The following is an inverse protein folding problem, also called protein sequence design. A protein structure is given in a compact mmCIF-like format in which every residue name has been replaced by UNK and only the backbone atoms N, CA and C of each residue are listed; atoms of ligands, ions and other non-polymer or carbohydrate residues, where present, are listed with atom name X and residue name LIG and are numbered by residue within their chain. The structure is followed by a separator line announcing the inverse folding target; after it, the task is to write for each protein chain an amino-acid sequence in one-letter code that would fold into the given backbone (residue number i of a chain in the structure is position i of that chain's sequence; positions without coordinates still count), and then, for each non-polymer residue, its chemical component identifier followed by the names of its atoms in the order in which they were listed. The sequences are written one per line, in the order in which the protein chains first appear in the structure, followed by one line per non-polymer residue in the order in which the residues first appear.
data_IF_235974176727
#
_entry.id   IF_235974176727
#
_cell.length_a   1.000
_cell.length_b   1.000
_cell.length_c   1.000
_cell.angle_alpha   90.00
_cell.angle_beta   90.00
_cell.angle_gamma   90.00
#
_symmetry.space_group_name_H-M   'P 1'
#
loop_
_entity.id
_entity.type
_entity.pdbx_description
1 polymer ?
#
# COMPACT_ATOMS: atom_id res chain seq x y z
N UNK A 1 22.18 -6.19 10.26
CA UNK A 1 20.81 -5.87 10.87
C UNK A 1 20.30 -4.47 11.46
N UNK A 2 19.17 -4.55 11.70
CA UNK A 2 18.09 -3.35 12.05
C UNK A 2 16.89 -3.67 12.71
N UNK A 3 15.97 -2.40 13.27
CA UNK A 3 15.03 -3.26 13.48
C UNK A 3 14.53 -1.17 13.87
N UNK A 4 13.30 -0.87 14.39
CA UNK A 4 12.46 -0.09 14.90
C UNK A 4 11.70 -0.60 16.12
N UNK A 5 11.43 0.90 16.57
CA UNK A 5 10.28 0.88 18.07
C UNK A 5 9.08 1.80 17.36
N UNK A 6 8.01 1.56 16.91
CA UNK A 6 7.24 3.00 17.15
C UNK A 6 6.32 3.29 18.33
N UNK A 7 5.68 4.83 18.45
CA UNK A 7 4.72 4.63 19.49
C UNK A 7 3.57 5.29 18.35
N UNK A 8 2.27 5.23 18.45
CA UNK A 8 1.24 5.80 17.87
C UNK A 8 0.29 6.35 18.83
N UNK A 9 0.07 8.22 18.94
CA UNK A 9 -1.06 8.28 19.07
C UNK A 9 -2.45 8.81 18.52
N UNK A 10 -3.71 8.58 18.91
CA UNK A 10 -4.92 8.24 17.79
C UNK A 10 -6.06 8.78 18.48
N UNK A 11 -6.40 9.85 18.08
CA UNK A 11 -7.49 11.01 18.12
C UNK A 11 -8.91 10.92 17.14
N UNK A 12 -10.31 10.80 17.26
CA UNK A 12 -11.18 10.20 16.43
C UNK A 12 -12.46 11.53 16.53
N UNK A 13 -13.08 12.06 15.44
CA UNK A 13 -13.92 12.58 15.39
C UNK A 13 -15.57 11.94 15.66
N UNK A 14 -15.56 10.54 15.55
CA UNK A 14 -16.87 9.73 15.15
C UNK A 14 -16.38 8.63 16.20
N UNK A 15 -15.65 8.05 16.89
CA UNK A 15 -15.42 6.86 18.04
C UNK A 15 -14.48 7.26 19.37
N UNK A 16 -14.21 6.71 19.96
CA UNK A 16 -13.91 6.61 21.22
C UNK A 16 -12.13 6.85 21.20
N UNK A 17 -11.15 7.68 21.31
CA UNK A 17 -10.12 7.57 20.80
C UNK A 17 -9.26 7.11 21.74
N UNK A 18 -8.49 6.12 20.70
CA UNK A 18 -7.75 4.94 21.26
C UNK A 18 -6.64 5.62 21.87
N UNK A 19 -6.21 6.89 21.60
CA UNK A 19 -5.14 7.41 23.14
C UNK A 19 -3.56 6.95 22.36
N UNK A 20 -2.35 6.64 22.73
CA UNK A 20 -1.01 6.48 22.83
C UNK A 20 -1.28 4.99 23.36
N UNK A 21 -0.42 4.28 22.13
CA UNK A 21 -0.51 2.63 22.11
C UNK A 21 1.32 2.84 21.98
N UNK A 22 1.49 1.39 21.62
CA UNK A 22 2.89 0.55 21.21
C UNK A 22 2.34 0.18 19.51
N UNK A 23 3.04 0.55 19.23
CA UNK A 23 2.76 0.43 17.24
C UNK A 23 3.18 -0.76 17.05
N UNK A 24 4.50 -0.59 17.01
CA UNK A 24 5.34 -1.25 16.40
C UNK A 24 6.84 -1.87 17.09
N UNK A 25 6.79 -2.99 17.23
CA UNK A 25 8.25 -3.63 17.00
C UNK A 25 8.75 -4.18 15.77
N UNK A 26 9.78 -3.74 15.29
CA UNK A 26 10.29 -4.53 14.06
C UNK A 26 11.76 -4.75 14.20
N UNK A 27 11.86 -6.18 13.51
CA UNK A 27 13.28 -6.74 13.38
C UNK A 27 13.66 -6.96 11.46
N UNK A 28 14.82 -6.49 11.07
CA UNK A 28 14.99 -6.61 9.97
C UNK A 28 16.24 -6.92 9.91
N UNK A 29 16.97 -8.07 9.04
CA UNK A 29 17.93 -8.15 8.25
C UNK A 29 18.43 -8.18 6.61
N UNK A 30 19.27 -7.74 6.33
CA UNK A 30 19.41 -7.85 4.94
C UNK A 30 21.25 -7.95 4.60
N UNK A 31 21.58 -8.63 3.73
CA UNK A 31 22.85 -9.23 3.26
C UNK A 31 23.04 -9.04 1.77
N UNK A 32 24.57 -9.65 1.74
CA UNK A 32 24.79 -9.91 0.38
C UNK A 32 26.20 -10.73 0.34
N UNK A 33 26.43 -11.63 -0.78
CA UNK A 33 27.41 -12.13 -0.89
C UNK A 33 27.27 -13.06 -2.11
N UNK A 34 28.61 -12.21 -2.98
CA UNK A 34 28.62 -11.87 -4.49
C UNK A 34 27.60 -11.56 -4.74
N UNK A 35 26.97 -12.33 -5.84
CA UNK A 35 25.63 -12.23 -6.80
C UNK A 35 24.41 -12.52 -5.52
N UNK A 36 24.40 -13.33 -4.70
CA UNK A 36 23.61 -13.44 -4.07
C UNK A 36 22.99 -12.68 -2.79
N UNK A 37 21.81 -12.44 -2.50
CA UNK A 37 21.12 -11.08 -1.53
C UNK A 37 20.24 -11.85 -0.85
N UNK A 38 19.92 -11.14 0.67
CA UNK A 38 18.36 -11.42 0.94
C UNK A 38 17.99 -10.67 1.91
N UNK A 39 16.59 -10.16 1.89
CA UNK A 39 16.32 -9.50 2.87
C UNK A 39 14.63 -9.61 3.64
N UNK A 40 15.14 -9.56 5.35
CA UNK A 40 14.11 -10.11 5.53
C UNK A 40 13.38 -8.96 6.60
N UNK A 41 12.34 -8.60 6.81
CA UNK A 41 11.88 -7.76 8.01
C UNK A 41 10.32 -8.72 8.23
N UNK A 42 10.25 -8.46 9.76
CA UNK A 42 9.57 -9.34 10.62
C UNK A 42 8.71 -8.03 11.85
N UNK A 43 7.73 -8.20 12.11
CA UNK A 43 6.96 -7.00 12.52
C UNK A 43 5.61 -7.60 13.38
N UNK A 44 5.80 -6.73 14.71
CA UNK A 44 5.05 -7.59 16.09
C UNK A 44 4.25 -5.94 16.22
N UNK A 45 3.15 -6.24 16.18
CA UNK A 45 1.96 -5.20 16.50
C UNK A 45 1.41 -5.69 18.07
N UNK A 46 0.49 -4.78 18.58
CA UNK A 46 -0.61 -5.38 19.63
C UNK A 46 -1.56 -6.20 19.20
N UNK A 47 -1.32 -7.54 19.76
CA UNK A 47 -2.77 -8.63 19.34
C UNK A 47 -2.43 -9.22 18.23
N UNK A 48 -1.10 -8.92 17.31
CA UNK A 48 -0.94 -10.19 16.28
C UNK A 48 1.11 -9.86 16.01
N UNK A 49 1.39 -10.40 15.72
CA UNK A 49 2.52 -10.65 14.32
C UNK A 49 2.59 -10.96 12.52
N UNK A 50 3.18 -10.51 11.93
CA UNK A 50 3.27 -10.88 10.70
C UNK A 50 4.95 -10.33 9.98
N UNK A 51 5.10 -11.39 8.90
CA UNK A 51 6.01 -10.92 7.80
C UNK A 51 5.63 -9.74 7.25
N UNK A 52 6.43 -8.95 7.03
CA UNK A 52 6.37 -7.56 5.71
C UNK A 52 7.10 -8.08 4.63
N UNK A 53 8.26 -8.75 4.45
CA UNK A 53 8.78 -8.92 3.61
C UNK A 53 9.83 -10.42 4.06
N UNK A 54 10.27 -11.00 3.11
CA UNK A 54 11.23 -12.02 3.66
C UNK A 54 11.35 -12.85 2.10
N UNK A 55 12.76 -12.21 1.36
CA UNK A 55 12.99 -12.99 -0.02
C UNK A 55 14.65 -13.19 -0.37
N UNK A 56 14.72 -13.90 -1.15
CA UNK A 56 16.43 -14.06 -1.15
C UNK A 56 15.99 -13.92 -3.05
N UNK A 57 17.47 -13.03 -3.07
CA UNK A 57 17.81 -12.36 -4.29
C UNK A 57 19.17 -12.53 -4.75
N UNK A 58 19.10 -12.68 -6.86
CA UNK A 58 20.22 -13.21 -7.21
C UNK A 58 20.56 -12.26 -8.58
N UNK A 59 21.73 -11.90 -8.22
CA UNK A 59 22.07 -10.30 -9.75
C UNK A 59 22.35 -11.65 -10.75
N UNK A 60 21.52 -11.86 -11.76
CA UNK A 60 21.21 -12.57 -12.94
C UNK A 60 22.12 -11.88 -14.05
N UNK A 61 22.69 -10.49 -13.71
CA UNK A 61 23.54 -9.69 -14.81
C UNK A 61 23.84 -8.17 -13.95
N UNK A 62 24.37 -7.71 -14.55
CA UNK A 62 24.90 -6.44 -14.17
C UNK A 62 23.88 -5.16 -13.83
N UNK A 63 22.16 -5.43 -14.07
CA UNK A 63 21.34 -4.77 -14.21
C UNK A 63 20.29 -5.58 -14.30
N UNK A 64 20.01 -6.55 -13.88
CA UNK A 64 19.02 -7.61 -13.77
C UNK A 64 18.75 -8.38 -12.52
N UNK A 65 18.17 -8.46 -11.49
CA UNK A 65 17.95 -9.16 -9.66
C UNK A 65 16.85 -10.29 -10.30
N UNK A 66 17.06 -11.23 -10.03
CA UNK A 66 15.70 -12.35 -9.37
C UNK A 66 15.71 -12.40 -8.13
N UNK A 67 14.20 -12.42 -7.65
CA UNK A 67 14.20 -12.30 -6.26
C UNK A 67 12.92 -13.29 -5.94
N UNK A 68 12.96 -13.98 -4.91
CA UNK A 68 11.91 -15.10 -4.64
C UNK A 68 11.75 -15.03 -3.32
N UNK A 69 10.32 -15.39 -2.77
CA UNK A 69 10.21 -15.32 -1.21
C UNK A 69 8.65 -14.00 -1.34
N UNK A 70 8.44 -13.64 -0.09
CA UNK A 70 7.53 -12.96 0.15
C UNK A 70 8.16 -11.67 0.20
N UNK A 71 7.68 -10.91 -1.27
CA UNK A 71 7.84 -9.19 -1.77
C UNK A 71 6.98 -8.65 -2.36
N UNK A 72 7.39 -7.52 -2.35
CA UNK A 72 6.79 -6.08 -3.19
C UNK A 72 6.14 -6.67 -4.42
N UNK A 73 4.75 -6.60 -4.87
CA UNK A 73 4.27 -6.29 -6.06
C UNK A 73 4.39 -5.52 -6.82
N UNK A 74 5.08 -5.38 -7.56
CA UNK A 74 5.35 -4.25 -8.82
C UNK A 74 4.45 -3.57 -9.31
N UNK A 75 3.49 -2.94 -8.55
CA UNK A 75 2.45 -2.22 -9.15
C UNK A 75 2.37 -0.37 -8.73
N UNK A 76 1.54 0.25 -9.57
CA UNK A 76 1.82 1.80 -9.70
C UNK A 76 3.11 2.49 -9.56
N UNK A 77 3.22 3.56 -8.68
CA UNK A 77 3.96 3.99 -8.05
C UNK A 77 5.05 3.52 -7.22
N UNK A 78 6.17 3.12 -7.25
CA UNK A 78 7.02 2.34 -6.24
C UNK A 78 7.65 3.45 -5.53
N UNK A 79 8.20 3.24 -4.23
CA UNK A 79 8.02 2.35 -3.82
C UNK A 79 6.47 2.59 -3.06
N UNK A 80 6.07 3.89 -2.70
CA UNK A 80 4.79 4.34 -2.10
C UNK A 80 4.01 4.83 -3.45
N UNK A 81 2.66 5.57 -3.10
CA UNK A 81 2.13 5.94 -3.77
C UNK A 81 1.41 7.72 -2.61
N UNK A 82 2.55 7.95 -1.75
CA UNK A 82 1.89 8.14 -0.42
C UNK A 82 3.08 9.05 0.24
N UNK A 83 2.98 10.09 0.96
CA UNK A 83 4.47 10.89 1.71
C UNK A 83 3.61 10.47 3.25
N UNK A 84 2.13 10.11 3.59
CA UNK A 84 1.78 10.04 4.75
C UNK A 84 2.08 8.87 5.41
N UNK A 85 1.81 8.44 6.71
CA UNK A 85 1.87 6.80 7.41
C UNK A 85 0.29 6.33 7.07
N UNK A 86 -0.65 6.98 6.88
CA UNK A 86 -1.74 6.67 6.80
C UNK A 86 -2.17 6.20 5.26
N UNK A 87 -1.53 6.61 4.12
CA UNK A 87 -1.45 6.14 2.45
C UNK A 87 -2.68 7.07 1.81
N UNK A 88 -3.02 6.42 1.20
CA UNK A 88 -3.97 6.89 -0.08
C UNK A 88 -5.25 5.45 0.34
N UNK A 89 -6.11 5.23 -0.44
CA UNK A 89 -7.41 4.60 -0.57
C UNK A 89 -6.61 3.20 -1.11
N UNK A 90 -5.20 3.41 -2.43
CA UNK A 90 -5.01 2.23 -3.11
C UNK A 90 -4.20 1.41 -2.28
N UNK A 91 -4.03 1.70 -1.29
CA UNK A 91 -2.81 1.03 0.20
C UNK A 91 -3.61 -0.11 0.38
N UNK A 92 -4.91 0.35 0.98
CA UNK A 92 -6.18 -0.67 1.47
C UNK A 92 -6.47 -1.56 0.40
N UNK A 93 -6.48 -1.43 -0.91
CA UNK A 93 -6.93 -1.85 -1.93
C UNK A 93 -6.12 -3.04 -2.37
N UNK A 94 -4.93 -3.20 -1.69
CA UNK A 94 -3.77 -4.45 -2.09
C UNK A 94 -3.44 -3.25 -3.17
N UNK A 95 -3.27 -2.59 -4.15
CA UNK A 95 -2.41 -1.67 -4.99
C UNK A 95 -1.44 -0.83 -5.16
N UNK A 96 -1.37 -1.18 -3.68
CA UNK A 96 0.21 -0.22 -2.84
C UNK A 96 0.96 -1.04 -1.73
N UNK A 97 2.61 -0.86 -1.69
CA UNK A 97 2.96 -1.34 -0.47
C UNK A 97 2.06 -2.94 -0.46
N UNK A 98 1.85 -3.91 -1.14
CA UNK A 98 1.38 -5.13 -1.04
C UNK A 98 2.75 -6.39 -1.27
N UNK A 99 2.98 -7.14 -0.62
CA UNK A 99 3.86 -8.39 -0.51
C UNK A 99 3.77 -9.40 -0.36
N UNK A 100 3.12 -10.25 -1.67
CA UNK A 100 2.57 -11.82 -1.90
C UNK A 100 4.23 -12.42 -1.72
N UNK A 101 3.74 -13.58 -1.71
CA UNK A 101 4.51 -14.77 -2.22
C UNK A 101 4.69 -15.25 -3.66
N UNK A 102 6.02 -14.82 -4.17
CA UNK A 102 6.53 -14.89 -5.57
C UNK A 102 7.86 -14.81 -6.20
N UNK A 103 7.87 -14.79 -7.14
CA UNK A 103 9.59 -14.65 -8.17
C UNK A 103 9.23 -13.42 -9.49
N UNK A 104 9.96 -11.97 -8.63
CA UNK A 104 10.20 -11.42 -9.54
C UNK A 104 11.60 -11.33 -9.87
N UNK A 105 11.75 -10.33 -10.98
CA UNK A 105 12.18 -10.16 -12.23
C UNK A 105 12.59 -8.81 -12.24
N UNK A 106 13.26 -7.96 -11.74
CA UNK A 106 13.67 -6.46 -11.81
C UNK A 106 15.04 -6.31 -13.07
N UNK A 107 14.74 -5.46 -13.88
CA UNK A 107 16.17 -4.94 -14.78
C UNK A 107 15.82 -3.71 -15.08
N UNK A 108 17.03 -2.91 -15.21
CA UNK A 108 17.54 -1.55 -15.23
C UNK A 108 18.22 -1.79 -16.83
N UNK A 109 17.42 -0.44 -17.19
CA UNK A 109 18.74 -0.05 -19.07
C UNK A 109 18.53 1.41 -18.87
N UNK A 110 19.50 2.35 -18.32
CA UNK A 110 19.75 3.48 -18.32
C UNK A 110 18.47 3.73 -17.64
N UNK A 111 17.88 5.01 -18.07
CA UNK A 111 16.60 5.70 -17.56
C UNK A 111 15.11 4.72 -17.63
N UNK A 112 15.42 3.85 -18.19
CA UNK A 112 14.10 2.49 -18.04
C UNK A 112 14.39 1.47 -16.84
N UNK A 113 13.33 1.01 -16.22
CA UNK A 113 13.24 0.07 -15.36
C UNK A 113 11.90 -1.10 -15.11
N UNK A 114 12.12 -1.80 -15.74
CA UNK A 114 11.31 -3.16 -15.92
C UNK A 114 10.89 -4.02 -14.47
N UNK A 115 9.51 -4.39 -14.26
CA UNK A 115 9.54 -5.42 -13.34
C UNK A 115 8.54 -6.57 -14.23
N UNK A 116 8.71 -8.18 -13.43
CA UNK A 116 8.21 -9.10 -14.03
C UNK A 116 7.97 -9.72 -12.72
N UNK A 117 6.76 -9.92 -12.58
CA UNK A 117 6.55 -10.83 -10.75
C UNK A 117 5.50 -11.66 -11.41
N UNK A 118 5.78 -12.86 -10.92
CA UNK A 118 4.39 -13.91 -10.49
C UNK A 118 4.37 -14.38 -9.39
N UNK A 119 2.95 -14.58 -8.79
CA UNK A 119 2.72 -14.52 -7.63
C UNK A 119 1.70 -15.77 -6.92
N UNK A 120 2.15 -16.71 -6.40
CA UNK A 120 1.28 -17.61 -6.40
C UNK A 120 -0.29 -17.78 -5.24
N UNK A 121 -0.38 -16.29 -4.49
CA UNK A 121 -1.29 -15.85 -4.06
C UNK A 121 -0.46 -15.04 -2.93
N UNK A 122 -1.52 -14.10 -1.71
CA UNK A 122 -1.30 -13.80 -0.67
C UNK A 122 -0.04 -14.46 -0.30
N UNK A 123 0.32 -13.77 0.86
CA UNK A 123 1.67 -14.44 1.85
C UNK A 123 1.81 -15.41 2.40
N UNK A 124 0.65 -15.72 2.71
CA UNK A 124 0.21 -17.28 3.44
C UNK A 124 -0.12 -18.07 2.57
N UNK A 125 -1.08 -17.61 1.52
CA UNK A 125 -1.71 -18.87 0.65
C UNK A 125 -3.25 -18.81 1.15
N UNK A 126 -3.49 -18.46 2.28
CA UNK A 126 -4.48 -18.71 3.27
C UNK A 126 -5.49 -17.04 3.53
N UNK A 127 -6.49 -17.10 2.66
CA UNK A 127 -7.66 -15.63 3.19
C UNK A 127 -8.03 -15.76 4.21
N UNK A 128 -8.44 -16.57 4.82
CA UNK A 128 -8.51 -16.40 5.89
C UNK A 128 -7.91 -16.42 7.40
N UNK A 129 -6.71 -16.05 7.05
CA UNK A 129 -5.41 -15.50 7.88
C UNK A 129 -5.75 -13.48 8.15
N UNK A 130 -6.26 -13.19 8.76
CA UNK A 130 -6.44 -11.98 8.62
C UNK A 130 -5.42 -10.89 9.57
N UNK A 131 -4.55 -12.11 10.34
CA UNK A 131 -3.28 -11.67 10.97
C UNK A 131 -2.42 -11.04 10.12
N UNK A 132 -2.07 -10.15 8.93
CA UNK A 132 -1.04 -10.14 7.90
C UNK A 132 -1.19 -8.56 7.58
N UNK A 133 0.39 -8.32 7.11
CA UNK A 133 0.93 -6.82 6.68
C UNK A 133 -0.15 -6.28 5.55
N UNK A 134 -0.52 -6.86 4.78
CA UNK A 134 -0.18 -6.48 3.38
C UNK A 134 -2.39 -6.78 3.04
N UNK A 135 -2.42 -5.78 2.52
CA UNK A 135 -4.50 -5.76 2.45
C UNK A 135 -4.54 -6.80 0.87
N UNK A 136 -5.01 -7.94 1.34
CA UNK A 136 -5.47 -8.91 0.44
C UNK A 136 -6.61 -9.34 0.61
N UNK A 137 -6.96 -10.06 -0.37
CA UNK A 137 -8.22 -10.30 -0.43
C UNK A 137 -8.88 -11.50 0.71
N UNK A 138 -9.58 -11.34 1.26
CA UNK A 138 -10.36 -12.29 2.40
C UNK A 138 -11.04 -13.33 2.03
N UNK A 139 -11.20 -14.47 2.54
CA UNK A 139 -11.75 -15.30 3.12
C UNK A 139 -13.33 -15.17 4.04
N UNK A 140 -14.27 -14.53 4.11
CA UNK A 140 -15.48 -14.71 4.87
C UNK A 140 -16.79 -15.52 4.51
N UNK A 141 -17.32 -15.63 5.61
CA UNK A 141 -18.89 -16.64 5.07
C UNK A 141 -19.46 -15.93 4.39
N UNK A 142 -19.38 -14.92 3.41
CA UNK A 142 -20.52 -13.83 3.54
C UNK A 142 -19.94 -13.97 1.46
N UNK A 143 -18.37 -13.67 1.52
CA UNK A 143 -17.37 -13.31 0.60
C UNK A 143 -16.46 -14.57 0.71
N UNK A 144 -16.53 -15.67 0.10
CA UNK A 144 -15.12 -17.04 0.79
C UNK A 144 -14.44 -16.60 -0.56
N UNK A 145 -13.72 -15.89 -0.69
CA UNK A 145 -12.67 -15.68 -1.62
C UNK A 145 -11.37 -15.96 -1.43
N UNK A 146 -10.59 -15.89 -2.35
CA UNK A 146 -9.10 -15.55 -1.79
C UNK A 146 -8.07 -15.46 -3.30
N UNK A 147 -6.44 -15.03 -3.10
CA UNK A 147 -6.05 -14.66 -4.15
C UNK A 147 -5.60 -16.32 -4.48
N UNK A 148 -5.38 -15.78 -5.99
CA UNK A 148 -4.87 -17.65 -6.31
C UNK A 148 -4.04 -17.30 -7.79
N UNK A 149 -2.54 -16.71 -7.47
CA UNK A 149 -2.09 -17.12 -9.20
C UNK A 149 -2.37 -15.54 -9.71
N UNK A 150 -1.25 -14.81 -9.77
CA UNK A 150 -1.17 -13.52 -10.47
C UNK A 150 0.23 -13.13 -11.13
N UNK A 151 0.27 -12.48 -12.28
CA UNK A 151 1.11 -12.35 -12.77
C UNK A 151 1.41 -10.15 -13.13
N UNK A 152 2.62 -9.73 -12.60
CA UNK A 152 2.49 -8.40 -12.37
C UNK A 152 3.50 -7.89 -13.54
N UNK A 153 3.57 -7.06 -14.30
CA UNK A 153 3.92 -6.07 -15.35
C UNK A 153 4.36 -4.36 -14.66
N UNK A 154 5.44 -4.29 -14.50
CA UNK A 154 5.74 -2.95 -14.64
C UNK A 154 6.74 -1.81 -15.58
N UNK A 155 6.75 -1.10 -15.63
CA UNK A 155 7.62 -0.28 -17.09
C UNK A 155 7.36 1.36 -16.05
N UNK A 156 8.77 1.66 -15.70
CA UNK A 156 9.18 3.54 -15.82
C UNK A 156 9.86 3.59 -16.10
N UNK A 157 10.29 5.20 -16.48
CA UNK A 157 10.95 5.70 -17.11
C UNK A 157 11.38 6.53 -15.96
N UNK A 158 13.06 7.07 -15.99
CA UNK A 158 12.96 7.96 -15.04
C UNK A 158 14.18 8.79 -15.01
N UNK A 159 13.95 9.86 -15.24
CA UNK A 159 15.23 10.96 -15.56
C UNK A 159 15.55 11.93 -14.31
N UNK A 160 16.75 12.15 -13.54
CA UNK A 160 17.19 12.59 -13.17
C UNK A 160 18.29 13.84 -13.28
N UNK A 161 18.14 14.99 -12.57
CA UNK A 161 18.83 16.18 -12.76
C UNK A 161 18.81 16.70 -11.63
N UNK A 162 20.19 17.58 -11.34
CA UNK A 162 20.18 18.64 -9.84
C UNK A 162 18.79 19.51 -9.73
N UNK A 163 18.07 19.88 -10.72
CA UNK A 163 17.04 20.72 -10.50
C UNK A 163 15.57 19.93 -10.65
N UNK A 164 15.54 18.98 -11.08
CA UNK A 164 14.41 18.58 -11.51
C UNK A 164 13.99 16.65 -11.74
N UNK A 165 13.27 16.28 -11.43
CA UNK A 165 13.42 14.58 -11.05
C UNK A 165 11.79 14.72 -11.99
N UNK A 166 11.73 13.64 -12.73
CA UNK A 166 10.82 13.17 -13.56
C UNK A 166 10.63 11.35 -13.66
N UNK A 167 9.57 11.18 -13.00
CA UNK A 167 9.43 9.47 -13.57
C UNK A 167 7.95 9.18 -14.37
N UNK A 168 8.02 8.15 -14.74
CA UNK A 168 6.30 8.27 -15.45
C UNK A 168 5.97 6.54 -15.58
N UNK A 169 4.96 6.11 -15.20
CA UNK A 169 5.01 4.70 -15.51
C UNK A 169 4.00 4.11 -16.19
N UNK A 170 3.88 2.58 -16.25
CA UNK A 170 2.55 1.67 -16.46
C UNK A 170 2.59 0.32 -15.31
N UNK A 171 1.61 0.29 -15.11
CA UNK A 171 1.55 -1.46 -14.63
C UNK A 171 0.57 -2.25 -15.04
N UNK A 172 0.50 -3.59 -15.07
CA UNK A 172 -0.68 -4.24 -15.23
C UNK A 172 -0.71 -5.19 -14.55
N UNK A 173 -1.46 -5.93 -14.14
CA UNK A 173 -1.60 -7.23 -13.48
C UNK A 173 -2.84 -7.91 -14.11
N UNK A 174 -2.82 -9.90 -13.94
CA UNK A 174 -3.91 -10.39 -14.41
C UNK A 174 -3.53 -11.86 -13.40
N UNK A 175 -4.59 -11.94 -12.86
CA UNK A 175 -4.97 -13.50 -11.52
C UNK A 175 -6.50 -14.01 -11.48
N UNK A 176 -6.22 -14.67 -10.66
CA UNK A 176 -7.68 -14.84 -9.96
C UNK A 176 -7.84 -14.77 -8.77
N UNK A 177 -9.14 -14.82 -8.64
CA UNK A 177 -9.48 -15.50 -7.13
C UNK A 177 -10.33 -16.69 -7.58
N UNK A 178 -9.76 -17.16 -6.00
CA UNK A 178 -10.63 -18.89 -6.22
C UNK A 178 -11.77 -18.74 -4.62
N UNK A 179 -13.24 -18.91 -5.11
CA UNK A 179 -14.02 -19.55 -4.64
C UNK A 179 -13.79 -20.75 -3.42
N UNK A 180 -14.01 -20.69 -2.27
CA UNK A 180 -13.17 -21.57 -1.50
C UNK A 180 -14.83 -22.37 -0.74
N UNK A 181 -15.54 -22.11 -1.77
CA UNK A 181 -16.72 -23.06 -1.61
C UNK A 181 -16.95 -24.01 -2.53
N UNK A 182 -16.70 -24.09 -3.79
CA UNK A 182 -16.89 -24.97 -4.76
C UNK A 182 -15.23 -25.03 -5.39
N UNK A 183 -14.36 -24.49 -5.49
CA UNK A 183 -13.00 -24.11 -5.83
C UNK A 183 -13.62 -23.63 -7.58
N UNK A 184 -14.13 -22.95 -7.65
CA UNK A 184 -14.33 -22.37 -9.22
C UNK A 184 -13.24 -20.91 -9.37
N UNK A 185 -12.58 -20.42 -10.21
CA UNK A 185 -11.74 -19.16 -10.40
C UNK A 185 -12.93 -18.26 -11.28
N UNK A 186 -12.57 -17.17 -10.94
CA UNK A 186 -12.60 -15.65 -11.57
C UNK A 186 -11.46 -15.20 -11.48
N UNK A 187 -11.46 -14.02 -12.92
CA UNK A 187 -10.20 -13.38 -12.94
C UNK A 187 -10.23 -12.40 -11.93
N UNK A 188 -8.98 -11.51 -12.02
CA UNK A 188 -8.68 -10.69 -10.98
C UNK A 188 -7.72 -9.93 -11.87
N UNK A 189 -8.15 -8.84 -12.52
CA UNK A 189 -7.40 -7.58 -13.70
C UNK A 189 -6.95 -6.20 -12.70
N UNK A 190 -6.14 -6.20 -13.30
CA UNK A 190 -5.83 -4.68 -12.85
C UNK A 190 -5.06 -3.85 -13.58
N UNK A 191 -4.77 -2.52 -13.81
CA UNK A 191 -3.79 -1.71 -14.39
C UNK A 191 -3.53 0.02 -14.00
N UNK A 192 -2.55 0.51 -13.65
CA UNK A 192 -2.12 1.38 -13.86
C UNK A 192 -1.16 2.49 -14.33
N UNK A 193 -1.11 3.78 -14.33
CA UNK A 193 -0.81 4.96 -15.16
C UNK A 193 -0.07 5.58 -13.76
N UNK A 194 1.01 6.36 -14.12
CA UNK A 194 1.43 6.63 -12.79
C UNK A 194 2.59 7.60 -13.36
N UNK A 195 2.83 8.88 -12.62
CA UNK A 195 4.23 9.95 -12.66
C UNK A 195 3.95 10.80 -11.67
N UNK A 196 5.53 11.04 -11.43
CA UNK A 196 6.21 11.67 -10.48
C UNK A 196 6.73 12.88 -11.10
N UNK A 197 6.50 14.05 -10.02
CA UNK A 197 7.49 15.74 -10.73
C UNK A 197 8.27 15.96 -9.63
N UNK A 198 9.34 16.08 -9.42
CA UNK A 198 10.05 16.43 -8.22
C UNK A 198 10.74 17.97 -8.82
N UNK A 199 10.72 19.51 -8.09
CA UNK A 199 11.31 20.55 -8.53
C UNK A 199 11.48 21.14 -7.36
N UNK A 200 13.01 21.18 -7.07
CA UNK A 200 13.25 21.96 -6.03
C UNK A 200 12.99 21.29 -4.75
N UNK A 201 11.92 21.75 -3.65
CA UNK A 201 11.49 21.46 -2.85
C UNK A 201 9.86 20.95 -2.86
N UNK A 202 9.53 20.74 -4.24
CA UNK A 202 8.19 20.45 -4.39
C UNK A 202 8.10 19.19 -4.86
N UNK A 203 7.36 18.09 -4.72
CA UNK A 203 7.31 16.74 -5.18
C UNK A 203 5.31 16.78 -5.59
N UNK A 204 5.30 16.48 -7.11
CA UNK A 204 3.57 16.09 -7.14
C UNK A 204 3.74 14.39 -7.42
N UNK A 205 3.02 13.73 -7.13
CA UNK A 205 2.64 12.62 -7.70
C UNK A 205 0.96 12.67 -8.12
N UNK A 206 1.03 11.53 -9.45
CA UNK A 206 -0.67 11.60 -9.80
C UNK A 206 -0.39 9.85 -10.53
N UNK A 207 -1.55 9.24 -10.00
CA UNK A 207 -1.82 7.61 -10.44
C UNK A 207 -3.12 7.39 -10.53
N UNK A 208 -3.34 7.10 -12.10
CA UNK A 208 -4.76 6.37 -11.84
C UNK A 208 -4.73 4.75 -11.90
N UNK A 209 -5.16 4.35 -11.05
CA UNK A 209 -5.65 2.38 -10.95
C UNK A 209 -6.70 2.23 -11.33
N UNK A 210 -6.97 1.37 -11.88
CA UNK A 210 -8.42 0.32 -12.13
C UNK A 210 -7.83 -0.74 -11.64
N UNK A 211 -8.82 -1.49 -10.52
CA UNK A 211 -8.83 -3.04 -10.40
C UNK A 211 -10.43 -3.97 -10.64
N UNK A 212 -10.45 -4.93 -11.33
CA UNK A 212 -12.00 -5.46 -11.14
C UNK A 212 -11.67 -7.13 -10.93
N UNK A 213 -12.55 -7.37 -9.71
CA UNK A 213 -12.42 -8.75 -9.62
C UNK A 213 -13.92 -9.64 -9.88
N UNK A 214 -13.10 -10.49 -11.22
CA UNK A 214 -15.05 -10.88 -12.35
C UNK A 214 -15.61 -11.95 -11.25
N UNK A 215 -15.95 -12.00 -10.05
CA UNK A 215 -17.13 -12.53 -9.50
C UNK A 215 -18.20 -11.84 -9.58
N UNK A 216 -19.50 -12.26 -9.60
CA UNK A 216 -21.22 -11.90 -9.70
C UNK A 216 -20.98 -11.04 -8.32
N UNK A 217 -20.42 -10.97 -7.38
CA UNK A 217 -20.73 -10.03 -6.38
C UNK A 217 -20.47 -8.74 -6.49
N UNK A 218 -21.21 -7.08 -6.08
CA UNK A 218 -20.55 -5.84 -6.45
C UNK A 218 -19.52 -5.95 -5.31
N UNK A 219 -19.31 -6.69 -4.77
CA UNK A 219 -18.36 -6.54 -3.53
C UNK A 219 -17.29 -8.02 -3.22
N UNK A 220 -15.67 -7.27 -2.87
CA UNK A 220 -15.35 -8.59 -2.40
C UNK A 220 -14.50 -8.14 -0.69
N UNK A 221 -14.17 -9.04 -0.12
CA UNK A 221 -14.06 -8.71 1.41
C UNK A 221 -12.03 -8.78 1.20
N UNK A 222 -11.97 -7.87 1.76
CA UNK A 222 -10.11 -7.32 1.86
C UNK A 222 -9.87 -7.43 3.16
N UNK A 223 -8.99 -7.73 3.93
CA UNK A 223 -8.21 -7.91 5.32
C UNK A 223 -6.74 -7.85 5.00
N UNK A 224 -6.18 -6.85 6.68
CA UNK A 224 -5.01 -6.79 7.09
C UNK A 224 -5.01 -6.20 8.51
N UNK A 225 -4.68 -6.83 9.29
CA UNK A 225 -4.31 -6.16 10.66
C UNK A 225 -5.66 -6.29 11.88
N UNK A 226 -5.91 -7.98 11.35
CA UNK A 226 -6.86 -9.07 11.74
C UNK A 226 -8.40 -8.42 11.44
N UNK A 227 -8.73 -7.59 10.74
CA UNK A 227 -10.11 -7.61 11.04
C UNK A 227 -10.27 -7.32 8.99
N UNK A 228 -11.46 -8.19 8.58
CA UNK A 228 -11.73 -8.12 7.61
C UNK A 228 -12.71 -6.67 7.30
N UNK A 229 -13.17 -6.16 5.96
CA UNK A 229 -13.76 -5.45 5.38
C UNK A 229 -14.26 -5.13 3.65
N UNK A 230 -15.04 -4.91 3.43
CA UNK A 230 -15.72 -5.04 1.98
C UNK A 230 -15.42 -3.73 1.37
N UNK A 231 -14.82 -3.66 -0.19
CA UNK A 231 -14.65 -3.06 -0.89
C UNK A 231 -15.70 -3.24 -2.29
N UNK A 232 -15.49 -2.16 -3.15
CA UNK A 232 -16.32 -2.35 -4.10
C UNK A 232 -15.14 -3.42 -5.07
N UNK A 233 -16.01 -4.72 -5.99
CA UNK A 233 -15.36 -5.45 -6.62
C UNK A 233 -14.93 -4.87 -8.28
N UNK A 234 -15.04 -3.54 -8.60
CA UNK A 234 -14.55 -3.24 -9.51
C UNK A 234 -13.95 -1.46 -9.43
N UNK A 235 -13.50 -0.59 -9.26
CA UNK A 235 -13.17 0.88 -9.06
C UNK A 235 -12.29 1.31 -10.14
N UNK A 236 -12.43 2.53 -10.27
CA UNK A 236 -11.15 3.35 -10.54
C UNK A 236 -10.38 4.21 -9.18
N UNK A 237 -9.58 4.27 -9.07
CA UNK A 237 -8.50 4.92 -7.85
C UNK A 237 -7.94 5.93 -8.47
N UNK A 238 -8.35 7.37 -8.66
CA UNK A 238 -7.23 8.49 -9.24
C UNK A 238 -6.74 8.89 -7.61
N UNK A 239 -5.44 9.35 -7.40
CA UNK A 239 -4.66 9.45 -6.55
C UNK A 239 -3.75 11.21 -6.46
N UNK A 240 -3.72 12.20 -6.03
CA UNK A 240 -3.17 13.36 -6.51
C UNK A 240 -2.13 13.58 -5.14
N UNK A 241 -0.75 13.68 -5.01
CA UNK A 241 0.36 13.92 -3.67
C UNK A 241 0.93 15.09 -4.37
N UNK A 242 0.99 16.07 -3.12
CA UNK A 242 1.98 16.92 -2.59
C UNK A 242 2.19 17.26 -1.82
N UNK A 243 3.86 17.15 -2.07
CA UNK A 243 4.56 17.22 -0.94
C UNK A 243 5.39 18.66 -0.98
N UNK A 244 6.17 19.15 0.15
CA UNK A 244 7.26 20.22 0.18
C UNK A 244 8.16 19.70 1.16
N UNK A 245 9.40 20.04 0.76
CA UNK A 245 10.77 19.64 1.77
C UNK A 245 11.02 21.16 2.77
N UNK A 246 10.38 21.60 4.00
CA UNK A 246 11.20 22.38 4.29
C UNK A 246 12.20 22.54 4.32
N UNK A 247 13.30 23.87 2.97
CA UNK A 247 14.15 24.30 3.32
C UNK A 247 15.41 24.87 4.44
N UNK A 248 14.75 24.87 5.71
CA UNK A 248 15.39 25.38 6.88
C UNK A 248 14.31 25.34 8.18
N UNK A 249 14.89 23.62 8.51
CA UNK A 249 13.95 22.63 9.19
C UNK A 249 14.31 23.06 10.48
N UNK A 250 15.59 23.74 10.85
CA UNK A 250 15.97 24.87 12.42
C UNK A 250 16.47 23.57 12.65
N UNK A 251 15.83 23.10 14.20
CA UNK A 251 16.75 22.25 15.16
C UNK A 251 16.33 20.41 14.40
N UNK A 252 15.73 20.85 13.30
CA UNK A 252 15.23 18.71 12.83
C UNK A 252 16.18 19.08 11.53
N UNK A 253 16.42 17.38 11.60
CA UNK A 253 17.07 17.44 10.19
C UNK A 253 16.75 17.48 9.13
N UNK A 254 15.10 17.13 8.72
CA UNK A 254 14.29 17.43 7.24
C UNK A 254 12.70 17.25 8.45
N UNK A 255 11.93 18.26 7.47
CA UNK A 255 10.78 18.57 7.57
C UNK A 255 10.21 17.98 6.22
N UNK A 256 8.82 17.53 6.09
CA UNK A 256 8.31 17.48 4.57
C UNK A 256 6.65 17.73 4.88
N UNK A 257 6.40 18.41 4.56
CA UNK A 257 4.80 18.36 4.82
C UNK A 257 3.75 18.03 3.18
N UNK A 258 2.54 17.63 3.52
CA UNK A 258 2.13 17.30 2.29
C UNK A 258 0.71 16.72 2.39
N UNK A 259 -0.43 16.63 1.05
CA UNK A 259 -1.21 16.04 1.33
C UNK A 259 -1.52 15.76 0.22
N UNK A 260 -1.98 14.29 0.51
CA UNK A 260 -2.25 12.96 -0.23
C UNK A 260 -3.65 12.69 0.01
N UNK A 261 -4.51 12.77 -1.89
CA UNK A 261 -5.51 12.65 -2.01
C UNK A 261 -5.73 11.08 -2.62
N UNK A 262 -6.55 10.69 -2.15
CA UNK A 262 -7.58 9.21 -3.29
C UNK A 262 -8.41 9.51 -3.08
N UNK A 263 -8.86 8.78 -4.48
CA UNK A 263 -10.47 8.82 -4.66
C UNK A 263 -10.89 7.18 -4.86
N UNK A 264 -11.97 6.24 -4.15
CA UNK A 264 -12.48 5.38 -5.16
C UNK A 264 -13.01 5.84 -5.67
N UNK A 265 -13.95 5.36 -6.86
CA UNK A 265 -14.82 5.37 -8.02
C UNK A 265 -14.93 3.97 -8.14
N UNK A 266 -16.19 3.14 -7.48
CA UNK A 266 -17.00 2.19 -7.95
C UNK A 266 -17.46 2.14 -9.60
N UNK A 267 -17.29 1.13 -10.39
CA UNK A 267 -17.86 1.09 -11.56
C UNK A 267 -19.12 0.29 -11.53
N UNK A 268 -19.77 1.12 -12.33
CA UNK A 268 -21.27 0.74 -12.38
C UNK A 268 -22.21 1.07 -11.49
N UNK A 269 -23.42 1.49 -11.91
CA UNK A 269 -24.45 1.39 -10.56
C UNK A 269 -24.86 0.16 -9.97
N UNK A 270 -24.83 0.56 -9.01
CA UNK A 270 -24.74 -0.83 -7.21
C UNK A 270 -26.04 0.00 -6.30
N UNK A 271 -27.30 -0.05 -5.86
CA UNK A 271 -27.40 0.93 -4.26
C UNK A 271 -26.38 0.45 -3.65
N UNK A 272 -25.70 -0.50 -3.62
CA UNK A 272 -24.63 -0.57 -2.56
C UNK A 272 -23.48 -0.31 -2.43
N UNK A 273 -23.36 0.75 -3.35
CA UNK A 273 -21.99 1.05 -4.03
C UNK A 273 -21.88 2.51 -3.84
N UNK A 274 -21.00 3.55 -3.14
CA UNK A 274 -20.72 4.76 -3.48
C UNK A 274 -19.10 5.18 -3.59
N UNK A 275 -18.97 6.11 -4.53
CA UNK A 275 -17.41 6.74 -3.87
C UNK A 275 -16.79 7.10 -2.60
N UNK A 276 -15.82 6.38 -2.48
CA UNK A 276 -15.25 6.95 -1.73
C UNK A 276 -14.06 8.08 -1.45
N UNK A 277 -13.81 8.62 -0.38
CA UNK A 277 -12.59 9.74 -0.47
C UNK A 277 -11.74 9.50 0.77
N UNK A 278 -10.31 9.64 0.85
CA UNK A 278 -9.15 9.58 1.82
C UNK A 278 -8.83 11.16 1.38
N UNK A 279 -8.04 11.58 1.99
CA UNK A 279 -7.17 12.77 2.34
C UNK A 279 -6.26 12.70 3.68
N UNK A 280 -5.20 12.92 3.61
CA UNK A 280 -4.26 12.80 4.38
C UNK A 280 -3.65 14.32 4.25
N UNK A 281 -3.39 15.10 5.14
CA UNK A 281 -2.38 16.30 5.01
C UNK A 281 -2.13 16.07 6.57
N UNK A 282 -0.69 16.31 6.27
CA UNK A 282 0.30 16.15 7.52
C UNK A 282 2.11 16.49 7.62
N UNK A 283 2.66 16.46 8.28
CA UNK A 283 4.20 16.74 8.11
C UNK A 283 4.96 15.17 8.44
N UNK A 284 5.96 14.56 7.99
CA UNK A 284 7.14 14.02 8.47
C UNK A 284 7.79 14.63 8.93
N UNK A 285 8.68 14.10 9.85
CA UNK A 285 10.04 15.12 10.77
C UNK A 285 10.75 14.59 11.65
N UNK A 286 12.44 14.62 10.85
CA UNK A 286 13.13 13.71 11.23
C UNK A 286 13.93 14.43 11.97
N UNK A 287 14.69 13.79 13.25
CA UNK A 287 15.62 13.75 13.97
C UNK A 287 16.65 12.64 14.06
N UNK A 288 17.89 12.71 13.62
CA UNK A 288 19.20 11.50 13.98
C UNK A 288 18.03 10.32 13.67
N UNK A 289 17.82 9.50 15.05
CA UNK A 289 17.71 7.94 14.47
C UNK A 289 15.57 8.19 14.43
N UNK A 290 15.12 9.30 15.13
CA UNK A 290 14.03 9.54 15.23
C UNK A 290 13.22 10.27 13.80
N UNK A 291 11.49 9.58 13.38
CA UNK A 291 11.11 10.32 12.63
C UNK A 291 9.53 10.16 13.10
N UNK A 292 9.06 11.28 12.93
CA UNK A 292 7.47 11.47 13.78
C UNK A 292 6.66 11.77 12.40
N UNK A 293 5.35 11.25 12.30
CA UNK A 293 4.65 11.12 11.42
C UNK A 293 2.98 12.69 11.78
N UNK A 294 3.06 13.50 11.36
CA UNK A 294 1.54 14.14 12.22
C UNK A 294 0.57 14.04 10.85
N UNK A 295 -0.31 13.36 11.03
CA UNK A 295 -1.36 13.52 10.08
C UNK A 295 -2.69 13.44 10.53
N UNK A 296 -3.53 14.75 9.32
CA UNK A 296 -4.73 14.28 9.94
C UNK A 296 -5.65 13.82 8.64
N UNK A 297 -6.56 12.42 9.19
CA UNK A 297 -6.89 11.74 7.95
C UNK A 297 -8.10 12.50 7.95
N UNK A 298 -9.09 12.60 6.47
CA UNK A 298 -10.40 12.86 6.67
C UNK A 298 -10.38 12.01 5.37
N UNK A 299 -12.05 11.66 5.89
CA UNK A 299 -12.06 10.17 4.62
C UNK A 299 -13.74 10.22 4.88
N UNK A 300 -14.65 9.72 3.56
CA UNK A 300 -15.58 9.61 3.63
C UNK A 300 -16.25 8.22 2.46
N UNK A 301 -17.20 7.83 3.15
CA UNK A 301 -17.01 6.03 2.73
C UNK A 301 -15.43 5.27 2.65
N UNK A 302 -15.08 5.58 3.58
CA UNK A 302 -14.00 5.20 3.75
C UNK A 302 -13.55 4.69 5.30
N UNK A 303 -13.42 2.95 5.25
CA UNK A 303 -13.21 2.32 6.30
C UNK A 303 -12.50 3.09 7.43
N UNK A 304 -11.05 2.81 6.85
CA UNK A 304 -10.14 3.40 8.16
C UNK A 304 -10.39 4.91 8.57
N UNK A 305 -10.95 5.71 7.88
CA UNK A 305 -12.14 7.25 8.47
C UNK A 305 -13.24 6.63 8.64
N UNK A 306 -13.29 5.23 9.50
CA UNK A 306 -14.93 5.11 10.22
C UNK A 306 -15.99 4.67 9.23
N UNK A 307 -15.92 5.01 8.02
CA UNK A 307 -17.28 4.36 6.85
C UNK A 307 -17.36 2.92 7.03
N UNK A 308 -18.01 2.29 6.58
CA UNK A 308 -19.05 1.09 6.24
C UNK A 308 -18.01 0.46 5.40
N UNK A 309 -17.19 0.72 4.51
CA UNK A 309 -16.01 0.07 3.66
C UNK A 309 -15.35 0.70 2.54
N UNK A 310 -15.05 0.64 1.62
CA UNK A 310 -14.25 1.21 0.42
C UNK A 310 -15.03 1.02 -0.98
N UNK A 311 -16.08 1.92 -1.20
CA UNK A 311 -16.82 2.12 -2.63
C UNK A 311 -18.18 1.50 -2.08
N UNK A 312 -18.13 1.91 -0.66
CA UNK A 312 -19.76 0.75 0.16
C UNK A 312 -20.63 1.94 0.39
N UNK A 313 -21.60 1.45 -0.28
CA UNK A 313 -22.99 2.12 0.46
C UNK A 313 -23.83 1.71 1.76
N UNK A 314 -23.82 1.86 2.47
CA UNK A 314 -24.21 1.54 3.80
C UNK A 314 -25.18 2.27 4.90
N UNK A 315 -25.31 1.90 5.59
CA UNK A 315 -26.01 3.03 7.07
C UNK A 315 -24.97 3.38 8.10
N UNK A 316 -24.68 4.43 8.39
CA UNK A 316 -23.18 5.19 8.82
C UNK A 316 -22.20 5.56 7.49
N UNK A 317 -22.70 5.42 6.49
CA UNK A 317 -22.12 6.16 5.34
C UNK A 317 -22.13 7.64 5.09
N UNK A 318 -21.41 8.24 4.24
CA UNK A 318 -21.75 9.29 3.73
C UNK A 318 -21.50 10.91 4.31
N UNK A 319 -21.14 10.49 5.69
CA UNK A 319 -20.48 11.53 6.24
C UNK A 319 -18.92 11.72 6.29
N UNK A 320 -18.46 12.74 6.27
CA UNK A 320 -17.28 13.28 6.32
C UNK A 320 -16.83 12.90 7.71
N UNK A 321 -15.79 12.33 7.99
CA UNK A 321 -14.89 11.82 9.30
C UNK A 321 -13.36 12.25 9.83
N UNK A 322 -12.50 12.32 10.37
CA UNK A 322 -11.72 12.84 10.60
C UNK A 322 -11.12 12.33 11.36
N UNK A 323 -9.51 12.11 11.79
CA UNK A 323 -8.85 11.56 12.56
C UNK A 323 -7.19 11.69 12.28
N UNK A 324 -6.82 11.95 13.91
CA UNK A 324 -5.32 12.77 13.84
C UNK A 324 -4.81 11.47 14.18
N UNK A 325 -3.39 11.48 13.79
CA UNK A 325 -2.49 10.61 14.04
C UNK A 325 -1.21 11.02 14.29
N UNK A 326 -0.45 10.86 15.52
CA UNK A 326 0.86 10.98 15.56
C UNK A 326 1.89 9.82 16.35
N UNK A 327 2.68 9.38 14.67
CA UNK A 327 3.32 8.22 14.88
C UNK A 327 4.65 8.38 15.11
N UNK A 328 5.23 8.32 16.41
CA UNK A 328 6.97 8.48 16.34
C UNK A 328 7.60 7.04 16.17
N UNK A 329 8.69 6.83 15.65
CA UNK A 329 9.49 6.09 15.29
C UNK A 329 10.83 6.22 15.84
N UNK A 330 11.51 5.00 16.23
CA UNK A 330 12.82 4.95 16.53
C UNK A 330 13.73 3.75 15.73
N UNK A 331 14.66 4.37 14.42
CA UNK A 331 15.29 3.36 13.64
C UNK A 331 16.65 3.44 14.11
N UNK A 332 17.27 1.64 14.30
CA UNK A 332 18.46 1.64 14.58
C UNK A 332 18.91 0.50 13.71
#
# INVERSE_FOLDING_TARGET
MGGAVRFSYGWLDYADSPGADLELLRGEARGRSGRASFSLQYRWYDGFDAVHHAWAGWDAGADSQLRAGVQQVPFGLLPYASHSFWFGSGYYLGLEDDYDLGVVWEHGAGAHRWHVGWFSGDEYGDGGRFDRYSFDVATTEALPYRERGRVALRYEFSEESERHGFAAGVSVSSGHIESRMDGRRHGHDAAAVHAQYRRGPATVQLQWARYRYGHPEPRIAMSAFMFPFEVAAEADVPTFNLAWEVQRPGWFDAITCYNDLSVTLPRGHHPGLRESWQNVTGCSIAKGKMVTYVDWIAGKNMWFAGGPGIGIDEPGGDGWRSRLNINMGFFF
#
